data_IF_062222614186
#
_entry.id   IF_062222614186
#
_cell.length_a   1.000
_cell.length_b   1.000
_cell.length_c   1.000
_cell.angle_alpha   90.00
_cell.angle_beta   90.00
_cell.angle_gamma   90.00
#
_symmetry.space_group_name_H-M   'P 1'
#
loop_
_entity.id
_entity.type
_entity.pdbx_description
1 polymer ?
#
# COMPACT_ATOMS: atom_id res chain seq x y z
N UNK A 1 -6.48 -6.99 -7.35
CA UNK A 1 -6.03 -5.93 -8.12
C UNK A 1 -4.25 -5.53 -8.25
N UNK A 2 -3.72 -5.55 -6.84
CA UNK A 2 -2.05 -5.03 -6.53
C UNK A 2 -1.54 -6.11 -6.71
N UNK A 3 -1.68 -7.74 -6.24
CA UNK A 3 -1.22 -9.00 -6.28
C UNK A 3 -0.88 -9.33 -8.24
N UNK A 4 -1.73 -8.65 -8.63
CA UNK A 4 -1.86 -9.09 -10.14
C UNK A 4 -0.88 -8.43 -10.47
N UNK A 5 -0.93 -7.12 -10.59
CA UNK A 5 0.37 -6.33 -10.92
C UNK A 5 1.69 -6.46 -10.74
N UNK A 6 1.84 -7.63 -9.53
CA UNK A 6 2.87 -7.59 -8.87
C UNK A 6 3.62 -9.04 -9.39
N UNK A 7 2.55 -9.67 -9.72
CA UNK A 7 2.30 -11.29 -10.85
C UNK A 7 3.26 -10.83 -12.27
N UNK A 8 1.91 -9.64 -12.75
CA UNK A 8 2.55 -9.04 -14.33
C UNK A 8 4.02 -8.75 -14.41
N UNK A 9 4.59 -8.32 -13.28
CA UNK A 9 5.72 -7.98 -13.03
C UNK A 9 7.07 -8.99 -12.81
N UNK A 10 6.50 -10.20 -12.02
CA UNK A 10 7.24 -11.07 -11.79
C UNK A 10 7.97 -10.94 -10.57
N UNK A 11 7.20 -10.21 -9.91
CA UNK A 11 7.32 -9.71 -8.27
C UNK A 11 6.97 -10.53 -7.25
N UNK A 12 7.79 -11.35 -6.46
CA UNK A 12 6.34 -12.33 -5.76
C UNK A 12 6.21 -11.42 -4.54
N UNK A 13 5.48 -11.65 -3.98
CA UNK A 13 4.92 -10.44 -2.51
C UNK A 13 3.97 -11.82 -1.18
N UNK A 14 4.17 -11.37 -0.43
CA UNK A 14 3.36 -12.13 1.10
C UNK A 14 3.17 -10.21 1.86
N UNK A 15 2.11 -11.03 2.40
CA UNK A 15 1.74 -10.04 3.56
C UNK A 15 2.68 -10.09 4.73
N UNK A 16 2.81 -9.37 5.49
CA UNK A 16 3.28 -8.85 6.03
C UNK A 16 2.50 -8.42 7.62
N UNK A 17 1.69 -8.54 7.56
CA UNK A 17 0.34 -7.44 8.72
C UNK A 17 0.13 -9.04 9.67
N UNK A 18 0.16 -9.48 10.78
CA UNK A 18 -0.52 -10.54 11.55
C UNK A 18 -1.94 -10.13 11.93
N UNK A 19 -3.05 -11.22 10.88
CA UNK A 19 -4.10 -10.67 11.24
C UNK A 19 -4.82 -11.53 12.18
N UNK A 20 -4.14 -12.14 12.79
CA UNK A 20 -4.81 -13.17 13.36
C UNK A 20 -4.29 -12.72 15.45
N UNK A 21 -5.76 -13.07 16.04
CA UNK A 21 -5.02 -12.63 17.85
C UNK A 21 -4.42 -13.86 18.43
N UNK A 22 -4.23 -12.89 19.49
CA UNK A 22 -3.44 -14.63 20.78
C UNK A 22 -3.90 -16.10 20.43
N UNK A 23 -5.18 -15.90 19.79
CA UNK A 23 -5.82 -17.36 19.98
C UNK A 23 -6.24 -17.87 18.45
N UNK A 24 -5.11 -17.57 17.47
CA UNK A 24 -5.35 -17.86 16.32
C UNK A 24 -6.56 -17.39 15.50
N UNK A 25 -7.55 -16.86 16.00
CA UNK A 25 -8.69 -16.07 15.18
C UNK A 25 -8.36 -14.69 14.76
N UNK A 26 -8.93 -15.03 13.32
CA UNK A 26 -8.96 -13.51 12.18
C UNK A 26 -9.73 -12.53 12.81
N UNK A 27 -8.49 -11.33 13.08
CA UNK A 27 -8.64 -9.97 13.26
C UNK A 27 -9.66 -9.37 12.09
N UNK A 28 -10.77 -9.55 12.62
CA UNK A 28 -11.48 -8.75 11.24
C UNK A 28 -11.70 -6.96 11.20
N UNK A 29 -11.11 -6.41 12.64
CA UNK A 29 -10.81 -4.82 12.38
C UNK A 29 -10.17 -4.06 11.30
N UNK A 30 -10.90 -3.44 10.65
CA UNK A 30 -10.91 -3.46 9.11
C UNK A 30 -10.00 -2.97 8.38
N UNK A 31 -9.17 -2.86 8.82
CA UNK A 31 -7.54 -2.19 8.55
C UNK A 31 -6.13 -2.71 8.80
N UNK A 32 -5.64 -2.56 7.93
CA UNK A 32 -5.88 -2.57 6.10
C UNK A 32 -6.27 -3.42 5.80
N UNK A 33 -7.16 -3.54 4.46
CA UNK A 33 -7.85 -4.31 3.58
C UNK A 33 -6.65 -4.68 2.91
N UNK A 34 -5.56 -4.63 2.70
CA UNK A 34 -4.48 -4.95 1.57
C UNK A 34 -3.46 -4.39 2.64
N UNK A 35 -2.56 -5.56 2.03
CA UNK A 35 -1.04 -5.73 2.17
C UNK A 35 0.02 -6.51 1.63
N UNK A 36 1.30 -5.63 1.53
CA UNK A 36 2.05 -6.65 0.55
C UNK A 36 4.02 -5.99 0.34
N UNK A 37 4.80 -7.06 1.29
CA UNK A 37 5.90 -6.28 1.02
C UNK A 37 6.38 -7.82 -0.21
N UNK A 38 7.16 -6.87 -0.73
CA UNK A 38 8.21 -7.16 -2.18
C UNK A 38 9.29 -7.22 -1.66
N UNK A 39 10.08 -8.60 -1.66
CA UNK A 39 11.15 -8.91 -0.97
C UNK A 39 12.52 -8.43 -1.50
N UNK A 40 12.06 -8.77 -2.98
CA UNK A 40 13.16 -8.48 -4.64
C UNK A 40 13.03 -7.15 -4.79
N UNK A 41 12.07 -6.50 -4.41
CA UNK A 41 12.07 -4.95 -4.30
C UNK A 41 12.59 -3.90 -3.13
N UNK A 42 12.31 -4.40 -1.63
CA UNK A 42 12.64 -4.17 -0.64
C UNK A 42 11.64 -3.14 -0.82
N UNK A 43 10.49 -2.94 -0.85
CA UNK A 43 8.94 -2.03 -1.07
C UNK A 43 8.05 -3.14 -0.26
N UNK A 44 7.33 -1.94 0.23
CA UNK A 44 5.66 -2.24 0.99
C UNK A 44 4.57 -1.65 0.08
N UNK A 45 3.30 -1.96 0.35
CA UNK A 45 2.29 -1.52 -0.20
C UNK A 45 1.40 -1.73 1.19
N UNK A 46 0.69 -0.49 1.51
CA UNK A 46 -0.86 -1.18 2.34
C UNK A 46 -1.86 -0.38 1.94
N UNK A 47 -3.14 -1.12 1.87
CA UNK A 47 -4.80 -0.31 1.88
C UNK A 47 -5.16 0.12 2.90
N UNK A 48 -5.59 1.00 3.12
CA UNK A 48 -6.84 1.54 4.50
C UNK A 48 -7.64 1.79 3.41
N UNK A 49 -9.05 0.92 4.27
CA UNK A 49 -10.20 1.74 3.48
C UNK A 49 -10.93 2.09 4.68
N UNK A 50 -11.42 4.01 4.35
CA UNK A 50 -11.79 4.65 5.18
C UNK A 50 -13.39 5.12 4.28
N UNK A 51 -14.14 5.14 5.50
CA UNK A 51 -15.70 5.83 5.33
C UNK A 51 -15.55 7.36 4.34
N UNK A 52 -16.51 7.21 3.35
CA UNK A 52 -16.84 8.55 2.30
C UNK A 52 -16.70 9.39 2.92
N UNK A 53 -16.39 10.98 3.77
CA UNK A 53 -16.42 11.52 4.13
C UNK A 53 -16.95 12.81 3.44
N UNK A 54 -17.98 13.64 3.25
CA UNK A 54 -18.42 14.99 2.68
C UNK A 54 -17.56 15.90 3.01
N UNK A 55 -16.53 16.46 1.51
CA UNK A 55 -15.99 17.70 1.21
C UNK A 55 -14.33 16.36 2.01
N UNK A 56 -14.52 15.70 2.12
CA UNK A 56 -12.51 14.84 1.72
C UNK A 56 -12.62 14.47 0.41
N UNK A 57 -10.98 14.62 0.28
CA UNK A 57 -10.85 13.50 -1.03
C UNK A 57 -11.42 12.14 -0.85
N UNK A 58 -11.69 11.45 -1.42
CA UNK A 58 -12.27 10.17 -1.14
C UNK A 58 -10.72 8.98 -1.33
N UNK A 59 -9.25 9.75 -1.97
CA UNK A 59 -8.43 9.23 -1.83
C UNK A 59 -7.28 9.95 -1.14
N UNK A 60 -6.53 9.52 -0.24
CA UNK A 60 -4.96 9.59 -0.08
C UNK A 60 -3.73 9.15 -0.05
N UNK A 61 -2.81 9.53 -0.18
CA UNK A 61 -1.79 8.29 -0.38
C UNK A 61 0.07 8.82 0.50
N UNK A 62 0.40 8.42 0.64
CA UNK A 62 1.88 8.57 1.36
C UNK A 62 2.77 7.60 1.40
N UNK A 63 4.17 8.42 1.37
CA UNK A 63 5.07 6.82 1.79
C UNK A 63 5.56 7.31 3.31
N UNK A 64 5.65 5.82 3.52
CA UNK A 64 5.95 5.70 5.30
C UNK A 64 6.95 4.32 4.97
N UNK A 65 7.35 4.17 6.07
CA UNK A 65 8.43 3.36 6.75
C UNK A 65 7.74 1.85 7.52
N UNK A 66 8.43 0.68 7.18
CA UNK A 66 7.70 -0.21 8.15
C UNK A 66 9.22 -0.93 8.86
N UNK A 67 9.46 -1.10 10.10
CA UNK A 67 10.75 -2.11 10.80
C UNK A 67 9.90 -3.33 10.76
N UNK A 68 10.36 -4.33 9.17
CA UNK A 68 9.60 -6.01 9.23
C UNK A 68 11.32 -6.76 9.76
N UNK A 69 12.06 -6.53 9.73
CA UNK A 69 13.07 -7.07 10.42
C UNK A 69 14.39 -6.57 11.69
N UNK A 70 14.44 -7.21 12.84
CA UNK A 70 14.95 -6.79 13.86
C UNK A 70 16.39 -6.07 13.25
N UNK A 71 16.79 -5.13 13.94
CA UNK A 71 18.71 -4.70 13.21
C UNK A 71 18.65 -3.98 12.22
N UNK A 72 17.72 -4.16 11.21
CA UNK A 72 17.62 -3.80 9.10
C UNK A 72 16.98 -1.95 9.09
N UNK A 73 17.28 -1.99 7.74
CA UNK A 73 17.05 -0.72 7.47
C UNK A 73 15.27 -0.82 7.42
N UNK A 74 14.57 0.09 8.00
CA UNK A 74 13.12 0.66 7.80
C UNK A 74 13.40 0.26 6.01
N UNK A 75 11.69 -0.48 5.87
CA UNK A 75 11.54 -1.09 4.39
C UNK A 75 10.32 0.47 4.08
N UNK A 76 10.67 1.01 2.70
CA UNK A 76 9.64 1.92 2.13
C UNK A 76 8.64 1.43 1.75
N UNK A 77 7.16 1.82 2.34
CA UNK A 77 6.07 1.59 2.24
C UNK A 77 5.30 2.80 1.75
N UNK A 78 4.32 2.31 0.63
CA UNK A 78 3.51 2.87 -0.21
C UNK A 78 1.94 3.22 0.44
N UNK A 79 1.39 3.76 1.20
CA UNK A 79 0.20 4.22 2.13
C UNK A 79 -0.48 4.54 1.37
N UNK A 80 -1.66 3.72 0.81
CA UNK A 80 -2.72 4.49 -0.20
C UNK A 80 -4.38 4.31 1.17
N UNK A 81 -4.99 5.66 1.10
CA UNK A 81 -6.35 5.45 2.44
C UNK A 81 -7.26 5.96 1.10
N UNK A 82 -8.80 4.92 1.22
CA UNK A 82 -9.51 5.21 0.19
C UNK A 82 -10.77 4.75 0.68
N UNK A 83 -11.84 6.28 0.27
CA UNK A 83 -13.06 5.43 0.30
C UNK A 83 -13.63 4.56 -1.04
N UNK A 84 -14.46 3.54 -1.00
CA UNK A 84 -14.46 2.48 -2.00
C UNK A 84 -14.69 3.02 -3.22
N UNK A 85 -14.24 2.92 -4.21
CA UNK A 85 -15.15 3.66 -5.76
C UNK A 85 -14.62 2.89 -6.30
N UNK A 86 -14.84 3.12 -7.84
CA UNK A 86 -14.37 2.55 -8.99
C UNK A 86 -13.07 3.60 -9.39
N UNK A 87 -13.31 4.69 -8.87
CA UNK A 87 -12.32 5.70 -9.65
C UNK A 87 -11.05 5.65 -8.60
N UNK A 88 -11.57 5.39 -6.77
CA UNK A 88 -10.16 5.68 -6.33
C UNK A 88 -9.75 3.71 -6.80
N UNK A 89 -10.03 2.91 -6.56
CA UNK A 89 -9.30 1.69 -7.11
C UNK A 89 -8.71 1.86 -8.57
N UNK A 90 -9.03 2.89 -9.30
CA UNK A 90 -8.06 2.96 -10.78
C UNK A 90 -7.10 3.99 -10.28
N UNK A 91 -7.07 5.02 -9.44
CA UNK A 91 -6.25 5.77 -8.79
C UNK A 91 -5.10 4.55 -8.24
N UNK A 92 -5.23 3.92 -6.66
CA UNK A 92 -4.82 2.86 -6.28
C UNK A 92 -3.93 1.90 -7.33
N UNK A 93 -4.55 1.72 -8.16
CA UNK A 93 -4.15 0.53 -9.14
C UNK A 93 -2.91 1.53 -9.84
N UNK A 94 -2.80 2.76 -10.19
CA UNK A 94 -1.90 3.53 -10.86
C UNK A 94 -0.69 4.08 -10.17
N UNK A 95 -1.30 4.42 -8.69
CA UNK A 95 0.28 4.29 -7.70
C UNK A 95 1.00 2.79 -7.37
N UNK A 96 -0.01 1.80 -7.04
CA UNK A 96 0.88 0.76 -7.29
C UNK A 96 1.80 0.50 -8.24
N UNK A 97 1.37 0.88 -9.76
CA UNK A 97 2.14 0.41 -10.59
C UNK A 97 3.22 1.48 -10.89
N UNK A 98 3.58 2.39 -10.55
CA UNK A 98 4.28 3.23 -10.04
C UNK A 98 5.59 2.66 -8.89
N UNK A 99 5.19 2.30 -8.12
CA UNK A 99 5.66 1.54 -7.22
C UNK A 99 6.55 0.98 -7.34
N UNK A 100 6.05 -0.26 -7.76
CA UNK A 100 6.16 -1.88 -8.26
C UNK A 100 6.57 -2.27 -9.22
N UNK A 101 6.31 -1.79 -10.53
CA UNK A 101 6.63 -1.80 -12.17
C UNK A 101 7.77 -1.07 -12.06
N UNK A 102 6.88 0.56 -12.25
CA UNK A 102 8.33 1.30 -12.71
C UNK A 102 9.57 1.72 -11.91
N UNK A 103 9.51 1.27 -10.43
CA UNK A 103 10.37 1.34 -9.36
C UNK A 103 10.46 2.71 -9.03
N UNK A 104 9.96 3.25 -9.10
CA UNK A 104 10.52 5.14 -8.22
C UNK A 104 10.64 4.79 -6.82
N UNK A 105 11.73 5.59 -6.69
CA UNK A 105 11.90 5.84 -5.23
C UNK A 105 10.90 6.24 -4.42
N UNK A 106 11.60 6.32 -3.15
CA UNK A 106 10.49 7.32 -2.34
C UNK A 106 9.72 8.23 -2.26
N UNK A 107 11.39 8.94 -2.76
CA UNK A 107 11.76 10.21 -3.07
C UNK A 107 10.60 10.89 -3.95
N UNK A 108 10.61 10.04 -5.44
CA UNK A 108 10.05 9.96 -6.44
C UNK A 108 8.13 10.15 -6.34
N UNK A 109 7.93 8.77 -5.36
CA UNK A 109 6.55 8.36 -5.29
C UNK A 109 5.88 9.98 -4.16
N UNK A 110 7.08 10.52 -3.03
CA UNK A 110 6.33 11.34 -2.72
C UNK A 110 6.31 12.78 -3.56
N UNK A 111 6.84 13.02 -4.47
CA UNK A 111 6.66 14.08 -5.04
C UNK A 111 5.71 13.52 -6.00
N UNK A 112 5.27 12.83 -6.96
CA UNK A 112 4.59 12.05 -7.14
C UNK A 112 2.93 12.41 -6.63
N UNK A 113 2.68 12.15 -5.50
CA UNK A 113 1.59 12.12 -4.82
C UNK A 113 1.12 13.96 -4.16
N UNK A 114 2.42 14.24 -4.10
CA UNK A 114 2.37 16.24 -3.50
C UNK A 114 1.61 16.69 -4.76
N UNK A 115 2.10 16.42 -6.18
CA UNK A 115 1.36 16.46 -7.41
C UNK A 115 0.00 16.61 -7.82
N UNK A 116 -0.35 15.61 -7.61
CA UNK A 116 -1.49 14.68 -7.96
C UNK A 116 -2.48 15.14 -6.99
N UNK A 117 -2.69 15.12 -5.51
CA UNK A 117 -3.49 14.96 -4.40
C UNK A 117 -3.48 16.71 -3.35
N UNK A 118 -3.02 17.39 -4.16
CA UNK A 118 -3.23 18.60 -3.95
C UNK A 118 -4.19 19.60 -3.93
#
# INVERSE_FOLDING_TARGET
>A
MITAIAEEAGVPSHSYINHFDSKGRKEYDANPIFDAFFPSLYKAVRIIQEEPEAGAPDIAAWMDSIDLFEGKTPVPELVIALALSKETAADARELARQWIVERHSAAEMQQLISRRYR
#
